data_IF_027301854535
#
_entry.id   IF_027301854535
#
_cell.length_a   1.000
_cell.length_b   1.000
_cell.length_c   1.000
_cell.angle_alpha   90.00
_cell.angle_beta   90.00
_cell.angle_gamma   90.00
#
_symmetry.space_group_name_H-M   'P 1'
#
loop_
_entity.id
_entity.type
_entity.pdbx_description
1 polymer ?
#
# COMPACT_ATOMS: atom_id res chain seq x y z
N UNK A 1 -7.88 12.96 -25.20
CA UNK A 1 -8.00 12.02 -24.29
C UNK A 1 -7.95 12.02 -22.36
N UNK A 2 -8.89 12.42 -21.80
CA UNK A 2 -8.49 11.92 -20.41
C UNK A 2 -7.92 10.80 -19.68
N UNK A 3 -6.78 10.21 -20.11
CA UNK A 3 -6.14 9.21 -19.44
C UNK A 3 -7.73 9.24 -17.85
N UNK A 4 -8.17 8.31 -17.51
CA UNK A 4 -8.68 7.94 -16.23
C UNK A 4 -7.12 7.96 -15.22
N UNK A 5 -6.83 9.29 -14.85
CA UNK A 5 -5.75 8.89 -14.19
C UNK A 5 -6.51 8.12 -12.06
N UNK A 6 -5.84 7.35 -12.42
CA UNK A 6 -7.04 5.85 -11.01
C UNK A 6 -5.76 6.12 -10.10
N UNK A 7 -6.66 6.57 -9.32
CA UNK A 7 -5.52 6.36 -7.22
C UNK A 7 -6.93 5.09 -6.89
N UNK A 8 -5.91 4.67 -5.94
CA UNK A 8 -7.21 3.73 -5.24
C UNK A 8 -6.62 3.63 -3.22
N UNK A 9 -7.18 3.46 -2.79
CA UNK A 9 -6.83 3.20 -1.47
C UNK A 9 -7.41 2.10 -0.77
N UNK A 10 -7.30 1.29 -0.27
CA UNK A 10 -8.00 0.13 0.29
C UNK A 10 -7.65 -0.46 1.51
N UNK A 11 -8.35 -0.78 2.73
CA UNK A 11 -8.51 -1.64 4.04
C UNK A 11 -8.43 -3.02 4.05
N UNK A 12 -7.74 -3.93 4.39
CA UNK A 12 -8.34 -5.11 4.17
C UNK A 12 -8.40 -5.27 5.83
N UNK A 13 -8.71 -6.39 6.51
CA UNK A 13 -9.06 -7.02 8.06
C UNK A 13 -8.44 -8.43 7.74
N UNK A 14 -7.60 -8.59 8.29
CA UNK A 14 -7.30 -10.54 8.90
C UNK A 14 -6.94 -10.69 10.16
N UNK A 15 -7.40 -11.73 10.19
CA UNK A 15 -7.62 -12.52 11.61
C UNK A 15 -6.55 -12.12 12.85
N UNK A 16 -6.75 -11.53 14.13
CA UNK A 16 -5.71 -11.85 14.86
C UNK A 16 -4.60 -12.49 14.75
N UNK A 17 -3.21 -12.19 14.89
CA UNK A 17 -2.23 -13.18 14.84
C UNK A 17 -1.25 -13.42 13.82
N UNK A 18 -1.99 -13.12 12.61
CA UNK A 18 -1.48 -12.75 11.38
C UNK A 18 -0.17 -11.75 11.74
N UNK A 19 0.92 -12.24 11.28
CA UNK A 19 1.94 -11.37 11.30
C UNK A 19 1.81 -10.20 10.05
N UNK A 20 2.18 -8.92 10.56
CA UNK A 20 2.06 -8.09 9.51
C UNK A 20 3.33 -8.45 8.35
N UNK A 21 4.65 -8.64 8.74
CA UNK A 21 5.37 -8.91 7.37
C UNK A 21 5.11 -9.81 6.34
N UNK A 22 4.82 -11.44 7.61
CA UNK A 22 4.11 -12.48 6.22
C UNK A 22 2.58 -11.68 5.28
N UNK A 23 2.19 -10.77 5.42
CA UNK A 23 1.19 -10.34 4.98
C UNK A 23 1.67 -9.42 3.52
N UNK A 24 3.16 -8.62 4.04
CA UNK A 24 3.51 -7.88 3.41
C UNK A 24 4.59 -8.57 1.91
N UNK A 25 4.79 -9.90 2.33
CA UNK A 25 5.68 -10.62 1.26
C UNK A 25 4.70 -10.84 1.04
N UNK A 26 3.35 -11.56 1.02
CA UNK A 26 2.72 -12.07 0.26
C UNK A 26 2.00 -11.04 -0.96
N UNK A 27 1.53 -9.62 -0.47
CA UNK A 27 1.35 -8.85 -0.95
C UNK A 27 2.75 -8.62 -2.67
N UNK A 28 3.57 -8.51 -1.72
CA UNK A 28 4.90 -8.56 -2.95
C UNK A 28 4.93 -9.92 -4.25
N UNK A 29 4.73 -11.23 -3.44
CA UNK A 29 4.51 -11.93 -4.30
C UNK A 29 3.83 -12.02 -5.06
N UNK A 30 2.72 -11.71 -4.57
CA UNK A 30 1.53 -11.57 -5.58
C UNK A 30 2.27 -10.52 -6.77
N UNK A 31 2.08 -9.35 -6.57
CA UNK A 31 2.31 -8.66 -7.26
C UNK A 31 3.99 -8.46 -8.07
N UNK A 32 4.61 -9.22 -7.74
CA UNK A 32 6.13 -9.40 -8.39
C UNK A 32 5.76 -10.89 -9.22
N UNK A 33 4.23 -11.97 -9.26
CA UNK A 33 4.05 -12.84 -9.80
C UNK A 33 3.05 -11.80 -11.31
N UNK A 34 2.41 -11.11 -11.13
CA UNK A 34 2.08 -10.16 -12.60
C UNK A 34 2.70 -9.31 -12.97
N UNK A 35 3.75 -8.58 -12.23
CA UNK A 35 4.28 -8.12 -12.94
C UNK A 35 5.85 -8.05 -12.24
N UNK A 36 6.60 -8.81 -13.27
CA UNK A 36 7.87 -9.67 -12.41
C UNK A 36 8.85 -8.87 -12.52
N UNK A 37 9.08 -7.54 -13.35
CA UNK A 37 9.97 -6.64 -13.56
C UNK A 37 10.20 -5.51 -12.43
N UNK A 38 8.94 -5.82 -11.13
CA UNK A 38 8.35 -4.97 -9.94
C UNK A 38 9.51 -4.55 -9.33
N UNK A 39 9.90 -3.33 -9.15
CA UNK A 39 10.59 -2.90 -7.59
C UNK A 39 9.99 -2.61 -6.45
N UNK A 40 10.84 -3.33 -5.23
CA UNK A 40 10.32 -3.14 -3.82
C UNK A 40 11.14 -2.51 -3.14
N UNK A 41 11.13 -1.60 -2.39
CA UNK A 41 11.60 -1.41 -0.93
C UNK A 41 10.73 -0.86 0.37
N UNK A 42 11.54 -1.67 1.26
CA UNK A 42 10.78 -0.89 2.83
C UNK A 42 11.39 0.37 2.85
N UNK A 43 9.79 0.81 2.95
CA UNK A 43 9.67 2.08 3.54
C UNK A 43 8.90 2.40 5.28
N UNK A 44 8.86 4.17 5.45
CA UNK A 44 8.35 4.13 6.71
C UNK A 44 6.67 4.55 6.30
N UNK A 45 5.72 4.15 7.07
CA UNK A 45 4.56 4.57 6.86
C UNK A 45 3.85 4.78 8.22
N UNK A 46 2.62 5.64 8.19
CA UNK A 46 2.03 5.76 9.54
C UNK A 46 0.71 5.62 9.30
N UNK A 47 0.05 4.49 10.71
CA UNK A 47 -1.61 4.21 9.99
C UNK A 47 -1.80 4.23 11.54
N UNK A 48 -3.56 4.71 11.71
CA UNK A 48 -3.88 5.15 12.68
C UNK A 48 -2.76 5.51 13.83
N UNK A 49 -2.45 6.62 13.61
CA UNK A 49 -1.11 7.61 14.08
C UNK A 49 0.56 6.43 14.96
N UNK A 50 0.14 5.21 14.34
CA UNK A 50 1.34 4.06 14.75
C UNK A 50 2.12 3.77 13.48
N UNK A 51 3.16 3.59 13.95
CA UNK A 51 4.33 3.24 12.84
C UNK A 51 3.88 2.11 12.17
N UNK A 52 3.78 1.60 11.14
CA UNK A 52 3.59 0.23 10.39
C UNK A 52 4.46 -0.02 9.97
N UNK A 53 5.04 -1.38 9.56
CA UNK A 53 6.08 -2.10 8.42
C UNK A 53 5.09 -1.45 7.03
N UNK A 54 5.98 -1.23 6.03
CA UNK A 54 5.46 -0.79 4.62
C UNK A 54 6.66 -1.22 3.76
N UNK A 55 5.92 -1.05 2.46
CA UNK A 55 6.95 -1.43 1.16
C UNK A 55 6.48 -0.69 0.17
N UNK A 56 6.86 0.19 -0.42
CA UNK A 56 6.90 0.60 -1.59
C UNK A 56 7.22 0.05 -2.85
N UNK A 57 6.24 0.02 -3.97
CA UNK A 57 6.10 -1.12 -5.55
C UNK A 57 6.02 -0.43 -6.65
N UNK A 58 7.00 -0.60 -7.38
CA UNK A 58 6.83 0.38 -8.43
C UNK A 58 6.94 -0.62 -9.39
N UNK A 59 6.00 -0.47 -10.52
CA UNK A 59 5.74 -1.26 -11.55
C UNK A 59 5.15 -0.89 -12.89
N UNK A 60 4.90 -1.01 -13.67
CA UNK A 60 5.00 -0.55 -15.36
C UNK A 60 3.05 -1.47 -15.49
N UNK A 61 2.23 -0.86 -15.53
CA UNK A 61 0.87 -1.18 -15.70
C UNK A 61 -0.18 -0.60 -17.12
N UNK A 62 -0.10 -1.50 -18.03
CA UNK A 62 -0.50 -0.90 -19.56
C UNK A 62 -0.12 -0.04 -20.16
N UNK A 63 1.05 0.17 -20.06
CA UNK A 63 2.16 1.57 -19.75
C UNK A 63 2.06 2.39 -19.41
N UNK A 64 2.06 2.78 -18.36
CA UNK A 64 1.62 3.67 -16.98
C UNK A 64 2.81 3.18 -15.77
N UNK A 65 3.43 4.13 -15.49
CA UNK A 65 4.29 3.96 -14.36
C UNK A 65 3.27 3.97 -12.71
N UNK A 66 3.46 3.25 -12.21
CA UNK A 66 2.47 2.94 -11.07
C UNK A 66 3.58 2.61 -9.70
N UNK A 67 3.21 3.92 -8.78
CA UNK A 67 3.34 3.53 -7.08
C UNK A 67 2.83 3.62 -6.55
N UNK A 68 2.68 2.06 -5.60
CA UNK A 68 1.67 1.58 -4.92
C UNK A 68 2.38 1.52 -3.23
N UNK A 69 2.28 1.66 -2.33
CA UNK A 69 2.73 1.46 -1.33
C UNK A 69 1.44 0.46 -0.36
N UNK A 70 2.02 -0.54 -0.02
CA UNK A 70 1.16 -1.46 0.72
C UNK A 70 2.07 -1.51 2.73
N UNK A 71 1.16 -1.46 3.94
CA UNK A 71 1.52 -0.93 4.53
C UNK A 71 0.45 -1.97 5.42
N UNK A 72 1.12 -2.47 6.87
CA UNK A 72 0.39 -3.88 7.57
C UNK A 72 1.00 -3.28 9.39
N UNK A 73 -0.10 -3.31 10.20
CA UNK A 73 0.18 -3.36 11.29
C UNK A 73 -0.94 -4.64 12.25
N UNK A 74 -0.24 -4.66 13.56
CA UNK A 74 -1.07 -5.51 14.35
C UNK A 74 -2.33 -4.50 14.91
N UNK A 75 -3.32 -4.13 15.01
CA UNK A 75 -4.07 -4.17 16.31
C UNK A 75 -4.56 -5.07 17.38
N UNK A 76 -5.45 -4.17 18.21
CA UNK A 76 -5.96 -4.93 19.37
C UNK A 76 -6.64 -6.25 18.89
N UNK A 77 -7.44 -5.95 17.73
CA UNK A 77 -8.96 -6.93 17.37
C UNK A 77 -8.37 -7.75 16.27
N UNK A 78 -7.45 -7.06 15.50
CA UNK A 78 -7.12 -7.71 14.25
C UNK A 78 -5.80 -7.31 13.84
N UNK A 79 -5.26 -7.79 12.24
CA UNK A 79 -4.21 -7.64 11.99
C UNK A 79 -4.78 -6.72 10.47
N UNK A 80 -4.03 -5.62 10.47
CA UNK A 80 -4.25 -4.66 9.20
C UNK A 80 -3.32 -4.55 8.17
N UNK A 81 -4.18 -4.80 7.18
CA UNK A 81 -3.35 -4.36 5.95
C UNK A 81 -3.76 -3.26 4.97
N UNK A 82 -3.13 -1.88 4.43
CA UNK A 82 -3.50 -0.96 3.92
C UNK A 82 -2.67 -1.01 2.46
N UNK A 83 -4.17 -0.51 1.52
CA UNK A 83 -2.74 -0.71 0.03
C UNK A 83 -3.47 0.24 -0.70
N UNK A 84 -2.07 1.38 -0.98
CA UNK A 84 -2.68 2.73 -1.79
C UNK A 84 -1.85 2.58 -2.97
N UNK A 85 -2.10 3.22 -4.41
CA UNK A 85 -1.42 3.36 -5.30
C UNK A 85 -1.53 4.80 -6.41
N UNK A 86 -1.26 5.03 -7.00
CA UNK A 86 -1.58 5.97 -7.77
C UNK A 86 -0.46 5.89 -8.82
N UNK A 87 -1.08 6.60 -9.94
CA UNK A 87 0.28 7.01 -11.88
C UNK A 87 1.36 8.03 -10.80
N UNK A 88 2.58 7.48 -11.12
CA UNK A 88 3.74 8.53 -10.38
C UNK A 88 3.86 9.79 -10.94
N UNK A 89 3.61 10.16 -11.82
CA UNK A 89 3.68 11.92 -12.05
C UNK A 89 2.14 12.34 -11.05
N UNK A 90 1.21 11.56 -10.26
CA UNK A 90 0.09 12.11 -9.18
C UNK A 90 0.57 11.60 -7.79
N UNK A 91 1.40 10.37 -7.86
CA UNK A 91 1.58 10.01 -6.51
C UNK A 91 1.84 10.97 -5.45
N UNK A 92 3.14 11.73 -5.84
CA UNK A 92 3.52 12.81 -4.70
C UNK A 92 2.33 13.96 -4.42
N UNK A 93 1.19 14.56 -5.13
CA UNK A 93 0.66 15.00 -5.12
C UNK A 93 -0.57 14.36 -3.67
N UNK A 94 -0.56 12.93 -4.50
CA UNK A 94 -1.96 12.77 -3.77
C UNK A 94 -1.59 11.62 -2.10
N UNK A 95 -0.22 11.89 -2.23
CA UNK A 95 0.35 10.90 -0.62
C UNK A 95 -0.02 11.57 0.57
N UNK A 96 -0.11 12.85 0.40
CA UNK A 96 -0.97 14.00 1.81
C UNK A 96 -2.39 12.97 2.10
N UNK A 97 -3.02 12.85 0.81
CA UNK A 97 -4.35 12.01 0.85
C UNK A 97 -4.50 10.98 1.62
N UNK A 98 -3.83 10.06 0.58
CA UNK A 98 -3.70 8.91 1.50
C UNK A 98 -3.11 8.52 2.85
N UNK A 99 -2.12 9.68 3.14
CA UNK A 99 -1.96 9.62 4.65
C UNK A 99 -2.81 9.90 5.50
N UNK A 100 -3.46 11.27 5.22
CA UNK A 100 -4.34 11.45 6.03
C UNK A 100 -5.71 10.58 6.12
N UNK A 101 -5.97 9.66 5.42
CA UNK A 101 -6.68 8.27 5.26
C UNK A 101 -6.57 7.44 5.86
N UNK A 102 -5.41 7.03 6.35
CA UNK A 102 -4.53 5.94 7.00
C UNK A 102 -4.51 6.69 7.98
N UNK A 103 -4.10 8.13 8.70
CA UNK A 103 -4.40 8.22 9.72
C UNK A 103 -5.19 8.49 10.71
N UNK A 104 -6.62 8.93 9.64
CA UNK A 104 -7.37 8.91 10.25
C UNK A 104 -8.60 7.60 10.91
N UNK A 105 -7.83 6.49 10.62
CA UNK A 105 -8.25 4.91 11.14
C UNK A 105 -8.28 5.16 12.61
N UNK A 106 -9.37 3.90 13.22
CA UNK A 106 -9.41 3.78 14.59
C UNK A 106 -9.70 2.35 14.60
N UNK A 107 -8.39 1.95 14.84
CA UNK A 107 -7.87 0.63 14.74
C UNK A 107 -7.66 -0.41 15.89
#
# INVERSE_FOLDING_TARGET
MYGSHGAFWSLMIHPRGVQPSALLHQVVDEMRAQYPDLDSSACAAEVAGAEAAAVEMNFICLDFTTTAIACAMSGTRATYLVIFQAEDQDFQRLRPVFDAISGSLQL
#
